data_IF_963012171552
#
_entry.id   IF_963012171552
#
_cell.length_a   1.000
_cell.length_b   1.000
_cell.length_c   1.000
_cell.angle_alpha   90.00
_cell.angle_beta   90.00
_cell.angle_gamma   90.00
#
_symmetry.space_group_name_H-M   'P 1'
#
loop_
_entity.id
_entity.type
_entity.pdbx_description
1 polymer ?
#
# COMPACT_ATOMS: atom_id res chain seq x y z
N UNK A 1 -18.57 -36.80 32.20
CA UNK A 1 -17.89 -36.70 30.65
C UNK A 1 -17.73 -35.05 29.99
N UNK A 2 -16.58 -34.51 30.19
CA UNK A 2 -16.80 -33.04 29.67
C UNK A 2 -16.27 -33.14 28.19
N UNK A 3 -17.16 -32.74 27.43
CA UNK A 3 -17.28 -32.47 25.63
C UNK A 3 -16.29 -30.99 25.74
N UNK A 4 -15.26 -31.47 25.05
CA UNK A 4 -14.51 -30.40 24.64
C UNK A 4 -14.55 -29.92 23.31
N UNK A 5 -15.48 -29.17 23.57
CA UNK A 5 -15.54 -28.40 21.98
C UNK A 5 -14.20 -28.16 20.89
N UNK A 6 -14.05 -28.81 19.75
CA UNK A 6 -13.45 -28.79 18.87
C UNK A 6 -13.11 -27.21 18.64
N UNK A 7 -11.67 -26.91 18.92
CA UNK A 7 -11.21 -25.79 18.51
C UNK A 7 -11.15 -25.52 17.41
N UNK A 8 -12.08 -25.01 16.35
CA UNK A 8 -12.01 -24.24 15.27
C UNK A 8 -11.22 -23.65 15.04
N UNK A 9 -10.32 -23.43 13.66
CA UNK A 9 -9.27 -22.94 13.02
C UNK A 9 -10.30 -21.15 12.72
N UNK A 10 -9.80 -20.35 13.48
CA UNK A 10 -10.31 -18.83 13.06
C UNK A 10 -10.15 -18.65 11.59
N UNK A 11 -11.31 -18.36 11.06
CA UNK A 11 -11.16 -17.59 9.59
C UNK A 11 -9.69 -17.00 9.51
N UNK A 12 -9.20 -16.96 8.51
CA UNK A 12 -8.38 -16.27 7.81
C UNK A 12 -8.72 -14.89 7.26
N UNK A 13 -8.03 -13.90 7.66
CA UNK A 13 -8.21 -12.24 7.75
C UNK A 13 -8.22 -11.79 5.76
N UNK A 14 -9.21 -11.75 5.38
CA UNK A 14 -9.87 -11.04 3.90
C UNK A 14 -8.74 -9.75 3.79
N UNK A 15 -7.99 -9.34 2.62
CA UNK A 15 -7.29 -8.26 2.19
C UNK A 15 -8.12 -6.66 2.56
N UNK A 16 -9.40 -7.09 2.60
CA UNK A 16 -10.49 -5.69 2.85
C UNK A 16 -9.94 -5.79 4.71
N UNK A 17 -10.22 -6.79 5.04
CA UNK A 17 -9.85 -6.55 6.93
C UNK A 17 -8.49 -6.18 7.13
N UNK A 18 -8.06 -6.67 6.29
CA UNK A 18 -6.53 -5.88 6.73
C UNK A 18 -6.03 -4.57 6.21
N UNK A 19 -6.73 -4.20 5.30
CA UNK A 19 -6.76 -2.58 4.70
C UNK A 19 -7.54 -1.75 5.91
N UNK A 20 -8.81 -2.27 6.32
CA UNK A 20 -9.72 -1.58 7.69
C UNK A 20 -8.79 -1.31 8.59
N UNK A 21 -8.01 -2.64 9.19
CA UNK A 21 -7.05 -2.51 10.28
C UNK A 21 -5.86 -1.49 10.59
N UNK A 22 -5.33 -1.35 9.39
CA UNK A 22 -4.23 -0.58 9.19
C UNK A 22 -5.14 0.65 9.38
N UNK A 23 -6.29 1.30 8.66
CA UNK A 23 -6.43 2.32 8.60
C UNK A 23 -7.06 2.85 10.15
N UNK A 24 -7.76 2.15 10.82
CA UNK A 24 -8.28 2.08 12.24
C UNK A 24 -7.00 2.24 12.78
N UNK A 25 -6.02 1.85 13.16
CA UNK A 25 -4.76 1.70 13.49
C UNK A 25 -4.29 3.15 13.38
N UNK A 26 -4.16 3.30 11.91
CA UNK A 26 -3.68 5.00 11.86
C UNK A 26 -4.21 6.11 12.58
N UNK A 27 -5.75 6.26 12.44
CA UNK A 27 -6.89 6.82 12.94
C UNK A 27 -6.57 7.08 14.63
N UNK A 28 -6.45 5.85 14.90
CA UNK A 28 -6.14 6.01 16.79
C UNK A 28 -4.26 5.66 17.29
N UNK A 29 -3.13 6.11 16.21
CA UNK A 29 -1.65 6.28 16.31
C UNK A 29 -1.61 6.53 17.49
N UNK A 30 -1.41 7.54 17.79
CA UNK A 30 -1.41 8.70 19.25
C UNK A 30 -1.71 8.33 20.16
N UNK A 31 -3.13 7.21 20.19
CA UNK A 31 -3.27 6.40 21.73
C UNK A 31 -2.89 5.23 22.17
N UNK A 32 -2.50 4.33 21.02
CA UNK A 32 -1.83 2.94 20.70
C UNK A 32 -0.44 3.16 20.72
N UNK A 33 0.56 3.84 20.29
CA UNK A 33 2.11 4.28 20.21
C UNK A 33 2.05 4.53 21.65
N UNK A 34 3.76 3.99 22.09
CA UNK A 34 3.85 4.63 23.32
C UNK A 34 4.90 6.02 22.83
N UNK A 35 4.36 6.70 23.72
CA UNK A 35 4.85 7.79 23.55
C UNK A 35 6.31 7.78 24.46
N UNK A 36 7.37 8.71 24.02
CA UNK A 36 8.71 8.39 24.35
C UNK A 36 9.11 8.89 25.68
N UNK A 37 7.90 9.94 26.48
CA UNK A 37 8.12 10.83 27.60
C UNK A 37 6.87 10.61 28.43
N UNK A 38 6.25 9.40 28.43
CA UNK A 38 5.05 9.14 29.34
C UNK A 38 4.64 8.05 29.59
N UNK A 39 3.98 7.37 30.76
CA UNK A 39 3.48 6.09 31.15
C UNK A 39 1.67 6.98 30.54
N UNK A 40 1.94 6.71 28.78
CA UNK A 40 0.44 6.44 28.46
C UNK A 40 -0.06 5.23 29.40
N UNK A 41 -1.40 5.79 29.98
CA UNK A 41 -2.05 4.76 30.94
C UNK A 41 -2.42 3.22 29.95
N UNK A 42 -1.80 2.27 30.49
CA UNK A 42 -2.35 1.07 30.00
C UNK A 42 -4.12 1.01 29.56
N UNK A 43 -4.47 1.23 31.01
CA UNK A 43 -6.20 1.38 30.34
C UNK A 43 -6.59 2.30 29.16
N UNK A 44 -5.67 3.58 28.83
CA UNK A 44 -6.12 3.97 27.53
C UNK A 44 -5.64 3.71 26.30
N UNK A 45 -4.68 3.02 26.31
CA UNK A 45 -4.04 1.68 24.88
C UNK A 45 -5.73 0.52 24.96
N UNK A 46 -5.80 0.14 26.06
CA UNK A 46 -6.80 -0.57 26.45
C UNK A 46 -8.10 -0.38 25.82
N UNK A 47 -8.32 0.84 26.08
CA UNK A 47 -9.78 1.21 25.49
C UNK A 47 -9.51 1.92 24.14
N UNK A 48 -8.63 2.16 23.53
CA UNK A 48 -8.51 2.73 21.97
C UNK A 48 -8.35 1.76 21.42
N UNK A 49 -8.19 0.27 21.88
CA UNK A 49 -7.93 -0.92 21.18
C UNK A 49 -9.48 -1.65 21.55
N UNK A 50 -10.25 -1.33 22.61
CA UNK A 50 -11.75 -1.75 22.23
C UNK A 50 -12.61 -0.53 20.88
N UNK A 51 -12.55 0.49 21.04
CA UNK A 51 -12.82 1.43 19.86
C UNK A 51 -12.60 0.94 18.45
N UNK A 52 -11.31 0.05 18.77
CA UNK A 52 -11.07 0.08 17.14
C UNK A 52 -11.21 -1.03 16.85
N UNK A 53 -11.91 -1.88 17.75
CA UNK A 53 -12.31 -3.54 17.74
C UNK A 53 -13.90 -3.64 17.40
N UNK A 54 -14.36 -2.48 18.12
CA UNK A 54 -15.23 -1.89 17.64
C UNK A 54 -16.23 -1.38 16.26
N UNK A 55 -15.31 -0.76 15.63
CA UNK A 55 -15.43 -0.22 14.39
C UNK A 55 -15.15 -0.66 13.58
N UNK A 56 -14.23 -1.49 13.57
CA UNK A 56 -13.81 -3.03 13.07
C UNK A 56 -14.51 -3.88 12.91
N UNK A 57 -15.45 -4.50 13.71
CA UNK A 57 -16.55 -5.16 13.48
C UNK A 57 -17.46 -4.78 13.07
N UNK A 58 -18.19 -3.52 13.22
CA UNK A 58 -19.40 -3.21 12.56
C UNK A 58 -18.43 -2.61 10.79
N UNK A 59 -17.79 -2.59 10.48
CA UNK A 59 -17.55 -2.03 9.01
C UNK A 59 -17.48 -3.33 8.29
N UNK A 60 -16.80 -4.27 8.87
CA UNK A 60 -16.28 -5.89 8.43
C UNK A 60 -17.42 -6.38 7.82
N UNK A 61 -18.82 -5.93 8.28
CA UNK A 61 -19.60 -6.80 8.77
C UNK A 61 -19.79 -8.15 9.34
N UNK A 62 -18.80 -8.46 10.03
CA UNK A 62 -18.49 -9.88 11.30
C UNK A 62 -19.17 -9.92 12.05
N UNK A 63 -20.85 -9.76 12.19
CA UNK A 63 -21.89 -10.19 12.95
C UNK A 63 -21.78 -11.94 13.57
N UNK A 64 -21.21 -12.00 12.68
CA UNK A 64 -21.45 -13.68 13.18
C UNK A 64 -20.55 -14.19 14.00
N UNK A 65 -19.36 -13.54 13.59
CA UNK A 65 -17.95 -13.62 14.25
C UNK A 65 -17.16 -13.24 14.28
N UNK A 66 -17.37 -12.29 15.28
CA UNK A 66 -16.70 -10.89 15.73
C UNK A 66 -15.19 -11.15 16.04
N UNK A 67 -14.54 -10.42 15.83
CA UNK A 67 -12.80 -10.41 15.64
C UNK A 67 -12.32 -10.11 17.04
N UNK A 68 -11.64 -10.83 18.08
CA UNK A 68 -11.16 -10.06 19.68
C UNK A 68 -10.38 -9.12 20.01
N UNK A 69 -9.82 -8.27 20.72
CA UNK A 69 -9.24 -7.45 20.44
C UNK A 69 -7.41 -8.20 20.91
N UNK A 70 -7.91 -9.04 20.93
CA UNK A 70 -6.28 -9.95 20.84
C UNK A 70 -5.93 -10.68 19.73
N UNK A 71 -6.83 -10.91 18.38
CA UNK A 71 -6.95 -11.16 17.50
C UNK A 71 -6.63 -9.98 16.87
N UNK A 72 -6.76 -8.83 16.86
CA UNK A 72 -6.68 -7.76 15.88
C UNK A 72 -5.25 -7.33 16.34
N UNK A 73 -4.74 -7.19 17.55
CA UNK A 73 -3.39 -6.76 18.03
C UNK A 73 -2.52 -8.01 17.49
N UNK A 74 -2.61 -9.04 17.51
CA UNK A 74 -1.87 -10.22 16.78
C UNK A 74 -1.37 -10.22 15.70
N UNK A 75 -2.71 -10.40 14.94
CA UNK A 75 -2.63 -9.29 13.34
C UNK A 75 -1.66 -8.29 13.18
N UNK A 76 -2.30 -7.54 13.39
CA UNK A 76 -0.87 -6.41 13.07
C UNK A 76 0.18 -6.49 13.73
N UNK A 77 0.55 -6.86 14.74
CA UNK A 77 1.59 -7.22 14.73
C UNK A 77 2.41 -7.97 14.08
N UNK A 78 2.00 -9.40 13.21
CA UNK A 78 2.72 -9.95 12.31
C UNK A 78 2.51 -9.29 11.15
N UNK A 79 1.74 -8.13 10.72
CA UNK A 79 2.19 -7.59 9.50
C UNK A 79 3.49 -6.53 10.03
N UNK A 80 3.55 -5.99 11.07
CA UNK A 80 4.77 -5.19 11.64
C UNK A 80 5.44 -5.87 11.24
N UNK A 81 5.81 -7.50 11.80
CA UNK A 81 7.00 -8.54 12.09
C UNK A 81 7.11 -8.60 10.72
N UNK A 82 6.39 -8.45 9.48
CA UNK A 82 6.78 -9.22 8.02
C UNK A 82 7.38 -7.50 7.36
N UNK A 83 6.42 -6.80 7.99
CA UNK A 83 7.21 -5.58 6.60
C UNK A 83 8.61 -4.70 7.68
N UNK A 84 9.03 -5.27 9.18
CA UNK A 84 10.27 -5.15 9.60
C UNK A 84 11.22 -5.51 9.01
N UNK A 85 11.19 -7.30 8.73
CA UNK A 85 11.58 -8.22 8.10
C UNK A 85 12.31 -8.25 6.76
N UNK A 86 11.01 -7.39 5.55
CA UNK A 86 11.26 -7.41 4.60
C UNK A 86 12.03 -6.09 4.40
N UNK A 87 11.62 -4.50 5.12
CA UNK A 87 12.73 -3.62 5.42
C UNK A 87 13.87 -4.40 5.54
N UNK A 88 14.29 -5.33 6.26
CA UNK A 88 15.40 -5.69 6.44
C UNK A 88 16.09 -6.23 5.25
N UNK A 89 15.62 -7.45 4.89
CA UNK A 89 15.56 -8.35 3.76
C UNK A 89 16.00 -7.29 2.44
N UNK A 90 15.36 -6.05 2.00
CA UNK A 90 15.53 -5.42 1.23
C UNK A 90 16.85 -4.66 1.31
N UNK A 91 17.99 -4.63 2.26
CA UNK A 91 18.84 -4.03 2.52
C UNK A 91 20.33 -5.06 2.28
N UNK A 92 19.92 -6.69 1.61
CA UNK A 92 20.62 -7.86 1.98
C UNK A 92 20.29 -8.34 -0.16
N UNK A 93 19.40 -8.30 -0.78
CA UNK A 93 19.03 -9.25 -1.71
C UNK A 93 18.18 -8.05 -2.92
N UNK A 94 18.88 -8.51 -3.71
CA UNK A 94 17.80 -8.69 -5.23
C UNK A 94 16.39 -9.19 -5.00
N UNK A 95 15.49 -8.94 -5.96
CA UNK A 95 14.15 -9.79 -7.10
C UNK A 95 13.21 -10.47 -6.49
N UNK A 96 11.95 -10.85 -7.17
CA UNK A 96 11.26 -11.13 -7.00
C UNK A 96 10.04 -11.79 -6.54
N UNK A 97 9.42 -11.06 -5.58
CA UNK A 97 8.05 -11.13 -4.91
C UNK A 97 6.91 -10.07 -4.82
N UNK A 98 7.13 -9.07 -4.85
CA UNK A 98 7.11 -7.42 -4.44
C UNK A 98 5.98 -6.99 -5.29
N UNK A 99 4.72 -7.50 -4.82
CA UNK A 99 3.23 -6.82 -5.06
C UNK A 99 2.13 -6.61 -4.42
N UNK A 100 2.43 -6.74 -2.66
CA UNK A 100 1.18 -6.61 -2.17
C UNK A 100 1.81 -6.14 -0.87
N UNK A 101 2.45 -5.46 -0.70
CA UNK A 101 2.57 -4.96 0.54
C UNK A 101 3.30 -3.34 0.44
N UNK A 102 3.62 -2.86 -0.44
CA UNK A 102 3.84 -1.27 -0.63
C UNK A 102 2.69 -0.74 -0.80
N UNK A 103 1.63 -1.00 -1.05
CA UNK A 103 0.54 -0.19 -1.55
C UNK A 103 0.03 0.59 0.11
N UNK A 104 0.59 0.04 0.98
CA UNK A 104 -1.05 0.49 2.45
C UNK A 104 0.10 1.78 2.62
N UNK A 105 0.97 2.43 2.17
CA UNK A 105 1.43 4.03 3.33
C UNK A 105 0.58 5.26 2.61
N UNK A 106 0.46 4.80 1.02
CA UNK A 106 -0.46 5.89 0.67
C UNK A 106 -1.86 5.76 -0.19
N UNK A 107 -3.00 4.97 0.37
CA UNK A 107 -4.13 5.00 0.30
C UNK A 107 -4.96 6.43 0.74
N UNK A 108 -5.33 7.52 -0.57
CA UNK A 108 -5.92 8.46 -0.59
C UNK A 108 -7.32 8.09 -0.11
N UNK A 109 -7.30 7.94 0.66
CA UNK A 109 -9.51 8.03 0.98
C UNK A 109 -10.17 8.70 0.52
N UNK A 110 -10.70 8.06 -0.74
CA UNK A 110 -12.03 8.93 -1.26
C UNK A 110 -13.40 8.38 -0.38
N UNK A 111 -13.64 9.51 0.31
CA UNK A 111 -15.02 9.40 0.95
C UNK A 111 -16.04 9.23 0.23
N UNK A 112 -16.52 7.93 -0.11
CA UNK A 112 -18.12 8.07 -1.09
C UNK A 112 -19.63 8.63 -0.23
N UNK A 113 -19.90 9.42 -0.26
CA UNK A 113 -20.95 10.19 0.49
C UNK A 113 -22.17 8.66 0.45
N UNK A 114 -22.55 9.14 1.92
CA UNK A 114 -23.76 8.01 2.39
C UNK A 114 -24.80 8.40 1.67
N UNK A 115 -25.81 7.32 0.60
CA UNK A 115 -26.88 7.02 0.43
C UNK A 115 -28.11 6.71 1.58
N UNK A 116 -28.77 7.96 2.13
CA UNK A 116 -29.62 7.53 2.91
C UNK A 116 -30.46 7.69 1.68
N UNK A 117 -31.50 6.09 2.68
CA UNK A 117 -33.04 5.37 2.23
C UNK A 117 -33.74 6.84 2.41
N UNK A 118 -34.82 7.14 1.04
CA UNK A 118 -36.04 7.41 1.27
C UNK A 118 -36.51 7.43 -0.32
N UNK A 119 -37.67 5.69 -0.60
CA UNK A 119 -38.46 6.44 -1.58
C UNK A 119 -40.00 6.49 -0.75
N UNK A 120 -41.13 6.71 -1.35
CA UNK A 120 -41.36 7.19 -2.74
C UNK A 120 -42.44 8.61 -2.77
N UNK A 121 -42.63 8.49 -4.15
CA UNK A 121 -44.07 9.17 -4.49
C UNK A 121 -44.17 10.59 -4.48
N UNK A 122 -44.44 11.33 -5.64
CA UNK A 122 -45.97 11.95 -6.05
C UNK A 122 -46.15 12.47 -7.47
N UNK A 123 -46.49 12.04 -8.67
CA UNK A 123 -46.53 12.83 -10.17
C UNK A 123 -47.71 13.80 -9.82
N UNK A 124 -47.41 14.72 -10.58
CA UNK A 124 -48.84 15.23 -11.81
C UNK A 124 -47.46 15.76 -12.57
N UNK A 125 -48.34 16.07 -13.98
CA UNK A 125 -47.88 16.42 -15.28
C UNK A 125 -47.92 17.96 -15.25
N UNK A 126 -47.05 18.19 -16.79
CA UNK A 126 -47.57 19.42 -17.70
C UNK A 126 -48.23 20.36 -17.55
N UNK A 127 -47.38 21.58 -17.66
CA UNK A 127 -47.90 22.08 -18.95
C UNK A 127 -47.06 23.68 -19.09
N UNK A 128 -46.05 23.87 -19.72
CA UNK A 128 -46.17 24.93 -20.84
C UNK A 128 -46.93 25.99 -20.83
N UNK A 129 -47.22 27.16 -21.03
CA UNK A 129 -46.29 28.17 -21.93
C UNK A 129 -46.47 29.46 -21.30
N UNK A 130 -45.51 30.34 -22.47
CA UNK A 130 -45.61 31.80 -22.25
C UNK A 130 -45.10 32.84 -21.87
N UNK A 131 -43.96 33.43 -22.38
CA UNK A 131 -43.44 34.92 -22.75
C UNK A 131 -44.11 35.89 -22.04
N UNK A 132 -43.95 36.64 -21.49
CA UNK A 132 -43.29 37.98 -21.56
C UNK A 132 -42.49 39.00 -20.93
N UNK A 133 -41.68 39.51 -20.99
CA UNK A 133 -40.30 40.83 -20.50
C UNK A 133 -41.65 41.54 -19.40
N UNK A 134 -40.88 42.13 -17.81
CA UNK A 134 -40.43 43.26 -17.48
C UNK A 134 -39.47 43.53 -16.47
N UNK A 135 -38.79 44.36 -16.49
CA UNK A 135 -37.45 44.83 -15.80
C UNK A 135 -37.39 45.25 -14.79
N UNK A 136 -36.56 44.68 -13.99
CA UNK A 136 -36.19 45.54 -12.44
C UNK A 136 -35.09 44.91 -12.10
N UNK A 137 -33.95 45.83 -12.02
CA UNK A 137 -32.61 45.76 -11.58
C UNK A 137 -32.57 45.41 -10.04
N UNK A 138 -32.14 44.38 -9.50
CA UNK A 138 -31.23 44.36 -8.13
C UNK A 138 -29.80 43.62 -8.61
N UNK A 139 -28.67 44.46 -7.95
CA UNK A 139 -27.61 43.66 -8.05
C UNK A 139 -27.37 42.87 -6.32
N UNK A 140 -27.74 41.78 -5.78
CA UNK A 140 -26.56 41.29 -5.09
C UNK A 140 -25.50 39.57 -5.77
N UNK A 141 -24.64 40.09 -5.69
CA UNK A 141 -23.28 39.47 -5.77
C UNK A 141 -23.57 37.94 -5.72
N UNK A 142 -23.23 37.01 -6.46
CA UNK A 142 -23.01 35.64 -6.15
C UNK A 142 -21.77 35.08 -7.16
N UNK A 143 -20.98 35.75 -6.76
CA UNK A 143 -19.30 34.86 -7.18
C UNK A 143 -20.01 33.60 -7.47
N UNK A 144 -19.39 32.72 -8.15
CA UNK A 144 -19.88 31.49 -8.33
C UNK A 144 -18.77 30.73 -7.98
N UNK A 145 -19.34 29.50 -6.86
CA UNK A 145 -18.44 28.56 -6.54
C UNK A 145 -17.30 27.68 -7.07
N UNK A 146 -18.03 28.11 -8.92
CA UNK A 146 -17.53 27.03 -9.42
C UNK A 146 -15.65 27.12 -10.88
N UNK A 147 -15.19 28.04 -10.06
CA UNK A 147 -14.05 28.73 -10.40
C UNK A 147 -12.48 27.73 -9.03
N UNK A 148 -13.13 26.86 -7.86
CA UNK A 148 -12.28 26.16 -6.89
C UNK A 148 -12.58 24.96 -7.42
N UNK A 149 -13.77 24.60 -8.38
CA UNK A 149 -13.69 22.65 -8.45
C UNK A 149 -12.92 22.88 -9.67
N UNK A 150 -12.69 23.68 -10.93
CA UNK A 150 -12.43 23.47 -12.09
C UNK A 150 -10.48 23.42 -11.81
N UNK A 151 -10.22 24.27 -10.53
CA UNK A 151 -8.32 23.73 -10.33
C UNK A 151 -8.42 22.60 -9.50
N UNK A 152 -9.58 22.10 -8.60
CA UNK A 152 -8.73 21.00 -8.61
C UNK A 152 -9.03 19.96 -9.09
N UNK A 153 -9.48 19.38 -10.16
CA UNK A 153 -9.97 18.67 -11.19
C UNK A 153 -8.44 19.00 -12.17
N UNK A 154 -8.25 19.96 -12.67
CA UNK A 154 -7.06 20.35 -13.48
C UNK A 154 -5.72 19.72 -12.33
N UNK A 155 -5.90 20.07 -11.16
CA UNK A 155 -4.46 19.95 -10.52
C UNK A 155 -4.40 17.69 -9.73
N UNK A 156 -5.95 17.48 -9.88
CA UNK A 156 -6.31 16.02 -10.09
C UNK A 156 -5.61 15.70 -11.06
N UNK A 157 -6.21 15.94 -12.36
CA UNK A 157 -4.91 15.66 -13.78
C UNK A 157 -3.92 15.57 -14.18
N UNK A 158 -3.00 16.14 -12.90
CA UNK A 158 -1.70 16.62 -13.09
C UNK A 158 -0.95 15.44 -12.20
N UNK A 159 -1.75 15.31 -10.89
CA UNK A 159 -1.01 14.34 -10.12
C UNK A 159 -1.34 13.36 -11.04
N UNK A 160 -2.47 12.69 -11.37
CA UNK A 160 -2.09 11.25 -12.27
C UNK A 160 -1.31 11.04 -13.43
N UNK A 161 -0.52 11.97 -14.34
CA UNK A 161 0.14 12.11 -15.58
C UNK A 161 1.29 12.17 -14.58
N UNK A 162 1.78 12.57 -13.84
CA UNK A 162 2.81 13.01 -12.78
C UNK A 162 3.38 11.58 -12.27
N UNK A 163 2.34 10.67 -11.99
CA UNK A 163 2.57 9.54 -11.51
C UNK A 163 2.72 8.67 -12.39
N UNK A 164 2.13 8.72 -13.59
CA UNK A 164 2.56 7.76 -14.86
C UNK A 164 3.24 7.97 -15.73
N UNK A 165 3.91 9.30 -15.58
CA UNK A 165 5.69 9.84 -15.62
C UNK A 165 6.59 8.82 -14.95
N UNK A 166 6.25 9.31 -13.95
CA UNK A 166 7.43 8.75 -13.11
C UNK A 166 7.30 6.94 -12.96
N UNK A 167 6.45 6.42 -13.10
CA UNK A 167 6.30 4.74 -13.42
C UNK A 167 6.85 4.39 -14.40
N UNK A 168 7.00 5.16 -15.73
CA UNK A 168 7.56 4.93 -16.98
C UNK A 168 8.93 4.94 -16.86
N UNK A 169 9.33 6.15 -16.16
CA UNK A 169 10.56 6.30 -15.47
C UNK A 169 11.21 5.21 -14.99
N UNK A 170 10.53 4.40 -13.71
CA UNK A 170 11.06 3.67 -13.39
C UNK A 170 11.36 2.45 -14.10
N UNK A 171 10.53 2.23 -14.94
CA UNK A 171 10.34 1.10 -15.61
C UNK A 171 11.72 1.04 -16.34
N UNK A 172 11.95 2.41 -17.02
CA UNK A 172 13.52 2.05 -17.65
C UNK A 172 14.11 2.18 -16.94
N UNK A 173 14.73 3.05 -15.64
CA UNK A 173 15.28 2.69 -14.89
C UNK A 173 15.74 1.17 -14.67
N UNK A 174 15.07 0.17 -14.44
CA UNK A 174 15.06 -0.64 -13.72
C UNK A 174 15.49 -1.42 -15.53
N UNK A 175 15.23 -1.23 -16.25
CA UNK A 175 15.53 -2.41 -17.55
C UNK A 175 17.24 -1.78 -17.67
N UNK A 176 17.23 -0.35 -17.61
CA UNK A 176 18.86 0.16 -17.72
C UNK A 176 19.70 -0.48 -17.08
N UNK A 177 19.32 -0.79 -15.24
CA UNK A 177 19.96 -1.24 -14.41
C UNK A 177 20.09 -2.86 -14.55
N UNK A 178 19.28 -3.31 -15.27
CA UNK A 178 19.36 -5.09 -15.84
C UNK A 178 20.41 -5.10 -16.88
N UNK A 179 20.34 -4.38 -17.61
CA UNK A 179 21.29 -4.62 -18.92
C UNK A 179 22.37 -4.11 -18.18
N UNK A 180 23.10 -3.42 -17.77
CA UNK A 180 24.01 -3.00 -17.17
C UNK A 180 24.89 -4.29 -16.27
N UNK A 181 23.73 -4.68 -15.50
CA UNK A 181 24.40 -5.86 -14.61
C UNK A 181 24.87 -6.95 -15.24
N UNK A 182 23.62 -7.71 -16.54
CA UNK A 182 24.31 -8.09 -17.59
C UNK A 182 25.26 -7.93 -18.11
N UNK A 183 25.46 -6.72 -18.89
CA UNK A 183 26.82 -6.64 -19.52
C UNK A 183 28.19 -6.25 -18.46
N UNK A 184 28.07 -6.17 -16.86
CA UNK A 184 29.08 -6.52 -16.05
C UNK A 184 29.50 -7.85 -16.19
N UNK A 185 28.73 -9.08 -16.00
CA UNK A 185 28.63 -10.49 -15.63
C UNK A 185 29.34 -10.79 -17.18
N UNK A 186 28.86 -10.70 -17.99
CA UNK A 186 29.48 -10.89 -19.35
C UNK A 186 31.39 -10.65 -19.44
N UNK A 187 31.52 -9.59 -19.02
CA UNK A 187 32.78 -8.83 -18.74
C UNK A 187 33.42 -9.88 -17.77
N UNK A 188 33.32 -9.69 -16.53
CA UNK A 188 33.46 -10.41 -15.48
C UNK A 188 33.54 -12.26 -15.75
N UNK A 189 33.17 -12.87 -16.57
CA UNK A 189 32.94 -14.38 -17.11
C UNK A 189 34.55 -13.87 -17.78
N UNK A 190 34.39 -13.55 -19.19
CA UNK A 190 35.35 -13.37 -20.08
C UNK A 190 36.81 -12.94 -19.55
N UNK A 191 36.66 -11.97 -18.59
CA UNK A 191 37.51 -11.94 -17.17
C UNK A 191 38.41 -13.52 -16.75
N UNK A 192 37.57 -14.10 -16.08
CA UNK A 192 37.61 -15.33 -15.51
C UNK A 192 38.65 -16.18 -16.43
N UNK A 193 37.86 -16.20 -17.76
CA UNK A 193 38.43 -17.11 -18.75
C UNK A 193 39.11 -16.94 -19.19
N UNK A 194 39.85 -15.69 -19.51
CA UNK A 194 41.23 -15.03 -19.82
C UNK A 194 42.26 -15.40 -18.81
N UNK A 195 42.12 -15.84 -17.17
CA UNK A 195 42.95 -15.51 -16.49
C UNK A 195 42.95 -17.21 -16.37
N UNK A 196 42.06 -18.17 -16.38
CA UNK A 196 41.74 -19.18 -16.17
C UNK A 196 43.02 -20.17 -17.29
N UNK A 197 42.73 -19.64 -18.89
CA UNK A 197 43.71 -19.83 -19.56
C UNK A 197 44.79 -19.31 -19.52
N UNK A 198 45.35 -18.72 -19.18
CA UNK A 198 46.79 -17.73 -18.89
C UNK A 198 47.49 -18.71 -17.33
N UNK A 199 46.54 -19.48 -16.69
CA UNK A 199 47.64 -20.40 -15.74
C UNK A 199 47.16 -21.50 -16.18
N UNK A 200 46.55 -22.24 -17.06
CA UNK A 200 46.81 -23.28 -17.97
C UNK A 200 48.00 -23.24 -18.94
N UNK A 201 48.45 -22.33 -19.32
CA UNK A 201 49.84 -21.79 -20.50
C UNK A 201 50.72 -21.98 -19.43
N UNK A 202 50.63 -21.38 -18.38
CA UNK A 202 51.72 -21.23 -17.36
C UNK A 202 51.86 -22.84 -17.10
N UNK A 203 51.34 -23.16 -16.44
CA UNK A 203 51.25 -24.94 -16.13
C UNK A 203 51.46 -25.59 -17.29
N UNK A 204 51.39 -25.64 -18.18
CA UNK A 204 52.13 -26.42 -19.09
C UNK A 204 53.53 -26.13 -19.78
N UNK A 205 53.89 -24.54 -19.59
CA UNK A 205 55.20 -24.36 -19.87
C UNK A 205 56.16 -24.72 -18.24
N UNK A 206 55.64 -24.63 -16.87
CA UNK A 206 56.35 -25.27 -16.11
C UNK A 206 56.48 -26.91 -16.34
N UNK A 207 55.82 -27.78 -17.33
CA UNK A 207 55.48 -29.23 -16.85
C UNK A 207 56.79 -29.53 -18.66
N UNK A 208 56.88 -28.26 -19.01
CA UNK A 208 57.46 -28.70 -20.37
C UNK A 208 59.01 -28.31 -19.38
N UNK A 209 59.14 -27.20 -18.65
CA UNK A 209 60.61 -27.18 -18.20
C UNK A 209 61.16 -28.37 -17.41
N UNK A 210 60.14 -28.38 -17.10
CA UNK A 210 60.88 -30.15 -15.68
C UNK A 210 61.06 -31.47 -16.81
N UNK A 211 60.28 -31.15 -17.83
CA UNK A 211 60.90 -32.48 -18.77
C UNK A 211 62.17 -32.31 -19.19
N UNK A 212 62.94 -31.23 -19.62
CA UNK A 212 64.04 -31.24 -20.31
C UNK A 212 65.00 -31.01 -19.10
N UNK A 213 65.02 -31.13 -17.88
CA UNK A 213 65.74 -31.20 -16.75
C UNK A 213 65.71 -32.73 -16.44
N UNK A 214 65.30 -33.49 -17.03
CA UNK A 214 65.62 -35.12 -16.46
C UNK A 214 66.22 -35.68 -17.93
#
# INVERSE_FOLDING_TARGET
>A
MDERKPRSRAANFTKNEVSTLLFLTRKYKSQIEPKPLGSSSNKAKAEAWRRITREFNAITGNRDNPRSVDVLRNKLCNIKKIVKRKARQKIIGNDEGHREVLELENVKVEASPLRVVQSPDILVDEESPNLLMEETPHVLVAESPNLVTEGLLELQKRCLLEEHALKLRLMQEKHDRSLKIQEEEAEEKLRQMREEHMLQMEILQLRKHCLVKL
#
